data_IF_955445370143
#
_entry.id   IF_955445370143
#
_cell.length_a   1.000
_cell.length_b   1.000
_cell.length_c   1.000
_cell.angle_alpha   90.00
_cell.angle_beta   90.00
_cell.angle_gamma   90.00
#
_symmetry.space_group_name_H-M   'P 1'
#
loop_
_entity.id
_entity.type
_entity.pdbx_description
1 polymer ?
#
# COMPACT_ATOMS: atom_id res chain seq x y z
N UNK A 1 -9.82 -17.35 -2.61
CA UNK A 1 -10.29 -15.82 -2.29
C UNK A 1 -8.71 -15.09 -1.53
N UNK A 2 -7.42 -14.28 -2.59
CA UNK A 2 -6.60 -14.01 -2.16
C UNK A 2 -6.20 -12.56 -2.61
N UNK A 3 -5.90 -11.52 -1.37
CA UNK A 3 -6.42 -10.04 -1.62
C UNK A 3 -5.01 -9.68 -1.83
N UNK A 4 -4.52 -8.96 -2.50
CA UNK A 4 -3.36 -7.93 -2.56
C UNK A 4 -3.28 -6.86 -1.43
N UNK A 5 -2.31 -6.47 -1.03
CA UNK A 5 -2.15 -5.17 -0.62
C UNK A 5 -0.77 -4.74 -0.75
N UNK A 6 -1.16 -3.20 -1.31
CA UNK A 6 0.18 -2.80 -2.09
C UNK A 6 0.56 -1.53 -1.91
N UNK A 7 1.80 -0.85 -1.47
CA UNK A 7 2.78 0.62 -1.01
C UNK A 7 3.44 0.54 -2.26
N UNK A 8 3.54 1.82 -2.84
CA UNK A 8 5.02 1.94 -3.64
C UNK A 8 5.58 3.30 -3.34
N UNK A 9 6.99 3.29 -3.38
CA UNK A 9 7.54 4.31 -3.47
C UNK A 9 8.60 5.09 -4.70
N UNK A 10 8.15 6.20 -5.77
CA UNK A 10 8.64 6.66 -6.67
C UNK A 10 9.42 8.29 -6.87
N UNK A 11 10.25 8.36 -7.30
CA UNK A 11 11.13 9.41 -7.25
C UNK A 11 10.18 10.49 -7.68
N UNK A 12 11.02 12.12 -7.95
CA UNK A 12 9.99 12.94 -8.44
C UNK A 12 9.26 13.05 -10.19
N UNK A 13 10.46 11.83 -10.59
CA UNK A 13 10.16 11.84 -12.11
C UNK A 13 9.03 10.90 -12.47
N UNK A 14 8.36 10.51 -11.03
CA UNK A 14 7.42 9.31 -11.21
C UNK A 14 7.67 8.10 -11.32
N UNK A 15 9.27 7.81 -11.81
CA UNK A 15 9.82 6.27 -11.56
C UNK A 15 9.85 5.54 -10.67
N UNK A 16 8.97 4.38 -10.55
CA UNK A 16 8.61 3.49 -8.96
C UNK A 16 10.51 2.66 -9.08
N UNK A 17 10.78 3.27 -7.46
CA UNK A 17 12.02 2.03 -7.00
C UNK A 17 11.81 1.35 -6.16
N UNK A 18 10.61 1.37 -5.14
CA UNK A 18 10.29 -0.06 -4.13
C UNK A 18 8.73 -0.22 -4.77
N UNK A 19 8.37 -0.97 -4.54
CA UNK A 19 7.43 -1.93 -4.87
C UNK A 19 7.20 -2.55 -3.33
N UNK A 20 6.09 -2.42 -2.38
CA UNK A 20 5.99 -3.60 -1.32
C UNK A 20 4.97 -3.95 -1.88
N UNK A 21 4.35 -5.13 -1.54
CA UNK A 21 3.13 -6.05 -1.50
C UNK A 21 2.93 -7.29 -0.81
N UNK A 22 1.96 -7.45 -0.28
CA UNK A 22 1.76 -8.59 0.55
C UNK A 22 -0.03 -9.47 0.72
N UNK A 23 0.14 -10.66 0.32
CA UNK A 23 -0.94 -11.40 -0.29
C UNK A 23 -1.52 -11.85 1.25
N UNK A 24 -0.86 -11.93 2.60
CA UNK A 24 -1.22 -12.01 3.63
C UNK A 24 -0.37 -11.39 4.56
N UNK A 25 -0.53 -11.53 5.97
CA UNK A 25 -0.30 -10.28 7.24
C UNK A 25 1.31 -11.06 7.54
N UNK A 26 1.54 -12.16 6.95
CA UNK A 26 2.67 -12.70 7.66
C UNK A 26 4.08 -12.67 6.57
N UNK A 27 3.71 -12.37 5.50
CA UNK A 27 4.53 -12.36 4.52
C UNK A 27 4.56 -11.23 3.65
N UNK A 28 5.62 -10.14 3.41
CA UNK A 28 5.57 -9.26 2.89
C UNK A 28 6.69 -8.96 2.11
N UNK A 29 6.50 -9.03 0.24
CA UNK A 29 7.53 -8.77 -0.47
C UNK A 29 7.63 -6.94 -0.92
N UNK A 30 9.15 -7.07 -1.09
CA UNK A 30 9.62 -5.67 -1.48
C UNK A 30 10.16 -6.19 -3.09
N UNK A 31 10.12 -5.87 -3.94
CA UNK A 31 10.39 -5.17 -5.54
C UNK A 31 11.27 -4.17 -5.31
N UNK A 32 12.64 -4.24 -5.53
CA UNK A 32 13.65 -2.80 -5.28
C UNK A 32 14.51 -3.32 -6.43
N UNK A 33 15.77 -2.56 -7.04
CA UNK A 33 16.86 -3.26 -7.80
C UNK A 33 16.47 -4.08 -8.86
N UNK A 34 17.40 -4.86 -8.74
CA UNK A 34 17.11 -6.29 -9.81
C UNK A 34 15.82 -6.72 -10.04
N UNK A 35 15.22 -6.85 -8.53
CA UNK A 35 14.45 -7.53 -8.43
C UNK A 35 12.68 -7.02 -8.85
N UNK A 36 12.83 -5.49 -9.40
CA UNK A 36 11.97 -4.68 -9.65
C UNK A 36 11.59 -4.83 -11.40
N UNK A 37 11.21 -5.85 -11.53
CA UNK A 37 10.85 -6.52 -12.90
C UNK A 37 9.72 -6.85 -13.63
N UNK A 38 9.18 -6.54 -14.32
CA UNK A 38 7.81 -6.27 -15.37
C UNK A 38 7.11 -8.61 -14.62
N UNK A 39 8.13 -9.10 -15.14
CA UNK A 39 8.12 -10.44 -14.83
C UNK A 39 7.66 -10.54 -13.03
N UNK A 40 8.53 -9.91 -12.00
CA UNK A 40 7.69 -9.84 -10.68
C UNK A 40 6.63 -9.42 -10.44
N UNK A 41 6.45 -8.09 -11.18
CA UNK A 41 5.15 -7.52 -11.16
C UNK A 41 3.99 -7.97 -11.48
N UNK A 42 3.99 -9.15 -12.34
CA UNK A 42 3.14 -10.05 -13.15
C UNK A 42 2.99 -11.22 -12.32
N UNK A 43 3.66 -11.22 -11.80
CA UNK A 43 3.85 -12.78 -10.56
C UNK A 43 3.03 -12.20 -9.37
N UNK A 44 3.27 -10.77 -8.78
CA UNK A 44 2.55 -10.40 -8.05
C UNK A 44 0.91 -10.49 -8.50
N UNK A 45 1.05 -10.01 -9.05
CA UNK A 45 -0.66 -9.60 -9.55
C UNK A 45 -1.57 -11.10 -10.07
N UNK A 46 -0.50 -12.33 -10.35
CA UNK A 46 -1.11 -13.28 -11.07
C UNK A 46 -2.01 -14.29 -9.87
N UNK A 47 -1.77 -14.27 -8.24
CA UNK A 47 -2.79 -15.23 -7.40
C UNK A 47 -3.92 -14.81 -7.14
N UNK A 48 -3.82 -12.97 -7.50
CA UNK A 48 -5.24 -12.68 -6.84
C UNK A 48 -6.27 -12.47 -7.41
N UNK A 49 -7.55 -13.21 -6.77
CA UNK A 49 -8.61 -13.55 -7.77
C UNK A 49 -9.73 -12.64 -6.23
N UNK A 50 -9.07 -12.14 -5.20
CA UNK A 50 -9.99 -11.31 -4.67
C UNK A 50 -9.40 -9.95 -4.47
N UNK A 51 -9.80 -8.51 -3.91
CA UNK A 51 -9.09 -7.34 -3.96
C UNK A 51 -7.34 -6.94 -3.64
N UNK A 52 -7.60 -6.12 -4.72
CA UNK A 52 -5.91 -5.04 -4.24
C UNK A 52 -6.73 -3.82 -3.48
N UNK A 53 -5.68 -3.75 -2.19
CA UNK A 53 -6.13 -2.93 -1.16
C UNK A 53 -5.24 -1.91 -1.38
N UNK A 54 -4.88 -0.82 -1.27
CA UNK A 54 -4.37 0.43 -1.48
C UNK A 54 -4.43 1.51 -0.54
N UNK A 55 -3.40 2.47 0.09
CA UNK A 55 -3.72 3.24 0.85
C UNK A 55 -3.41 5.08 -0.25
N UNK A 56 -2.98 5.00 -0.94
CA UNK A 56 -2.77 6.60 -2.39
C UNK A 56 -3.26 6.24 -3.31
N UNK A 57 -2.58 6.47 -4.12
CA UNK A 57 -2.11 6.77 -5.82
C UNK A 57 -1.87 5.57 -6.41
N UNK A 58 -1.51 4.69 -5.48
CA UNK A 58 -0.46 3.33 -5.65
C UNK A 58 -0.63 2.70 -7.29
N UNK A 59 -2.17 2.52 -7.16
CA UNK A 59 -2.45 1.53 -8.45
C UNK A 59 -2.13 2.03 -9.55
N UNK A 60 -2.82 4.08 -9.85
CA UNK A 60 -2.73 4.33 -11.18
C UNK A 60 -0.77 5.13 -11.37
N UNK A 61 -0.05 5.04 -10.18
CA UNK A 61 1.10 5.38 -10.59
C UNK A 61 1.64 3.89 -10.76
N UNK A 62 1.60 2.60 -10.70
CA UNK A 62 2.24 1.27 -11.19
C UNK A 62 1.65 0.95 -12.77
N UNK A 63 0.24 1.05 -12.94
CA UNK A 63 -0.12 1.57 -14.30
C UNK A 63 0.46 2.51 -15.36
N UNK A 64 0.55 3.39 -14.84
CA UNK A 64 1.75 4.78 -15.39
C UNK A 64 2.99 4.05 -16.10
N UNK A 65 3.57 3.49 -14.53
CA UNK A 65 4.56 3.18 -15.44
C UNK A 65 5.42 1.57 -15.88
N UNK A 66 4.05 0.88 -16.04
CA UNK A 66 3.81 -0.58 -16.51
C UNK A 66 3.28 -0.53 -18.00
N UNK A 67 2.17 0.01 -18.16
CA UNK A 67 1.09 0.33 -18.77
C UNK A 67 0.05 -0.90 -18.85
N UNK A 68 0.64 -1.49 -17.63
CA UNK A 68 -0.71 -2.31 -16.97
C UNK A 68 -2.23 -1.75 -17.07
N UNK A 69 -3.24 -2.55 -17.50
CA UNK A 69 -4.74 -2.25 -17.11
C UNK A 69 -5.55 -2.71 -16.01
N UNK A 70 -4.85 -2.20 -14.76
CA UNK A 70 -5.03 -2.87 -13.29
C UNK A 70 -6.52 -2.80 -12.80
N UNK A 71 -7.12 -1.63 -13.11
CA UNK A 71 -8.26 -1.01 -12.15
C UNK A 71 -9.33 -1.53 -13.16
N UNK A 72 -9.21 -2.15 -14.95
CA UNK A 72 -10.33 -2.45 -15.39
C UNK A 72 -10.27 -4.30 -15.39
N UNK A 73 -9.25 -4.91 -14.95
CA UNK A 73 -8.98 -6.18 -14.54
C UNK A 73 -8.83 -6.58 -13.23
N UNK A 74 -9.20 -5.86 -12.25
CA UNK A 74 -8.66 -6.08 -10.77
C UNK A 74 -9.62 -5.45 -9.93
N UNK A 75 -10.25 -5.92 -9.02
CA UNK A 75 -11.17 -5.15 -7.80
C UNK A 75 -10.20 -4.25 -7.04
N UNK A 76 -9.98 -3.37 -7.33
CA UNK A 76 -9.27 -2.43 -6.60
C UNK A 76 -9.93 -1.62 -5.46
N UNK A 77 -9.99 -1.29 -4.38
CA UNK A 77 -10.18 -0.99 -3.25
C UNK A 77 -9.24 0.22 -2.83
N UNK A 78 -9.39 1.49 -2.56
CA UNK A 78 -8.14 2.66 -2.16
C UNK A 78 -9.37 2.43 -0.74
N UNK A 79 -8.09 1.97 0.47
CA UNK A 79 -9.16 1.91 1.90
C UNK A 79 -8.78 3.22 2.61
N UNK A 80 -8.36 3.96 2.12
CA UNK A 80 -8.43 6.24 2.67
C UNK A 80 -9.75 6.41 2.06
N UNK A 81 -10.13 6.04 1.03
CA UNK A 81 -11.81 6.43 0.60
C UNK A 81 -12.46 5.74 1.71
N UNK A 82 -12.65 4.53 1.81
CA UNK A 82 -13.27 3.14 2.47
C UNK A 82 -13.18 3.87 3.91
N UNK A 83 -12.22 4.24 4.74
CA UNK A 83 -12.28 4.62 6.23
C UNK A 83 -12.49 5.85 6.33
N UNK A 84 -12.54 6.89 5.10
CA UNK A 84 -13.08 8.09 5.33
C UNK A 84 -14.65 8.01 5.42
N UNK A 85 -15.29 7.13 4.61
CA UNK A 85 -16.76 6.74 4.67
C UNK A 85 -16.91 6.58 5.76
N UNK A 86 -16.71 5.23 6.94
CA UNK A 86 -16.84 4.71 7.77
C UNK A 86 -16.02 5.36 8.89
N UNK A 87 -15.34 5.83 9.45
CA UNK A 87 -14.83 7.14 10.04
C UNK A 87 -14.64 8.51 9.82
N UNK A 88 -15.67 8.81 9.60
CA UNK A 88 -15.96 10.38 9.37
C UNK A 88 -15.77 11.39 10.79
N UNK A 89 -15.19 12.63 10.19
CA UNK A 89 -15.03 13.80 11.02
C UNK A 89 -13.34 13.50 11.73
N UNK A 90 -12.60 12.43 11.14
CA UNK A 90 -11.43 12.04 12.18
C UNK A 90 -10.36 13.74 11.70
N UNK A 91 -9.48 13.59 12.46
CA UNK A 91 -8.62 15.39 12.40
C UNK A 91 -7.22 14.59 11.60
N UNK A 92 -7.30 13.67 10.99
CA UNK A 92 -6.37 12.92 9.95
C UNK A 92 -6.54 11.42 9.84
N UNK A 93 -6.18 11.70 8.35
CA UNK A 93 -6.34 10.35 7.59
C UNK A 93 -5.04 10.07 6.95
N UNK A 94 -4.10 9.98 7.80
CA UNK A 94 -3.09 9.94 7.13
C UNK A 94 -2.65 8.06 7.91
N UNK A 95 -1.85 7.08 7.06
CA UNK A 95 -2.16 6.00 7.72
C UNK A 95 -1.35 5.42 8.86
N UNK A 96 -0.24 6.47 9.19
CA UNK A 96 0.18 7.00 10.93
C UNK A 96 -0.81 7.13 11.84
N UNK A 97 -1.74 7.73 11.55
CA UNK A 97 -2.38 8.31 12.54
C UNK A 97 -3.46 7.13 12.77
N UNK A 98 -4.42 6.50 11.52
CA UNK A 98 -4.91 5.66 12.02
C UNK A 98 -4.66 4.12 12.13
N UNK A 99 -3.42 4.21 12.05
CA UNK A 99 -2.53 2.83 13.08
C UNK A 99 -2.40 2.92 14.66
N UNK A 100 -1.89 4.60 14.73
CA UNK A 100 -1.83 4.85 16.20
C UNK A 100 -2.96 4.66 17.21
N UNK A 101 -4.22 4.99 16.22
CA UNK A 101 -5.31 5.02 16.98
C UNK A 101 -6.33 3.54 17.15
N UNK A 102 -5.07 2.45 16.45
CA UNK A 102 -5.38 1.10 16.43
C UNK A 102 -4.23 0.17 16.75
N UNK A 103 -3.95 0.91 18.28
CA UNK A 103 -2.44 0.87 18.83
C UNK A 103 -1.76 -0.45 17.53
N UNK A 104 -1.21 0.26 16.15
CA UNK A 104 -0.47 -0.76 15.49
C UNK A 104 0.71 0.36 15.22
N UNK A 105 2.25 0.10 16.38
CA UNK A 105 3.11 0.78 16.24
C UNK A 105 4.30 0.56 15.24
N UNK A 106 4.43 1.52 14.65
CA UNK A 106 6.19 2.05 13.93
C UNK A 106 7.23 1.97 14.39
N UNK A 107 7.88 1.22 13.75
CA UNK A 107 9.54 1.66 14.16
C UNK A 107 9.97 2.29 13.73
N UNK A 108 9.40 2.78 12.48
CA UNK A 108 10.18 4.02 11.01
C UNK A 108 8.70 5.42 11.22
N UNK A 109 9.39 6.20 11.82
CA UNK A 109 8.69 7.65 11.66
C UNK A 109 8.97 8.46 10.93
N UNK A 110 10.20 8.11 10.92
CA UNK A 110 11.16 9.69 10.38
C UNK A 110 10.55 10.21 8.88
N UNK A 111 10.30 9.23 7.70
CA UNK A 111 9.77 9.54 6.17
C UNK A 111 8.81 10.29 5.71
N UNK A 112 7.61 9.90 6.83
CA UNK A 112 6.17 10.60 6.34
C UNK A 112 5.85 11.96 6.12
N UNK A 113 6.96 13.08 6.52
CA UNK A 113 6.96 14.36 6.29
C UNK A 113 8.09 14.95 5.37
N UNK A 114 8.33 13.95 4.64
CA UNK A 114 9.49 14.81 3.64
C UNK A 114 10.07 13.44 2.51
N UNK A 115 9.09 13.32 1.21
CA UNK A 115 9.67 12.69 0.02
C UNK A 115 10.82 12.61 -0.43
N UNK A 116 11.30 14.11 -0.25
CA UNK A 116 12.82 14.29 -0.67
C UNK A 116 14.27 13.45 0.29
N UNK A 117 13.50 13.16 1.53
CA UNK A 117 14.45 12.07 2.38
C UNK A 117 14.40 11.00 1.94
N UNK A 118 13.52 10.24 1.46
CA UNK A 118 12.79 9.17 0.80
C UNK A 118 13.95 8.71 0.16
N UNK A 119 13.87 10.16 -1.30
CA UNK A 119 14.91 9.35 -2.27
C UNK A 119 16.32 9.91 -2.56
N UNK A 120 16.38 10.99 -1.56
CA UNK A 120 18.29 10.99 -0.68
C UNK A 120 18.61 9.63 -0.32
N UNK A 121 17.85 8.95 1.23
CA UNK A 121 18.26 7.82 1.96
C UNK A 121 17.91 6.66 0.75
N UNK A 122 17.65 6.49 -0.53
CA UNK A 122 17.59 5.27 -1.18
C UNK A 122 18.79 5.24 -1.64
N UNK A 123 19.50 6.49 -1.93
CA UNK A 123 20.62 6.63 -2.73
C UNK A 123 21.62 6.21 -1.84
N UNK A 124 21.24 6.70 -0.59
CA UNK A 124 22.93 5.92 0.33
C UNK A 124 22.57 4.06 0.98
N UNK A 125 23.62 3.74 0.41
CA UNK A 125 23.42 2.30 1.02
C UNK A 125 23.01 1.95 2.31
N UNK A 126 23.70 2.57 3.27
CA UNK A 126 23.57 2.59 4.81
C UNK A 126 22.06 3.19 5.34
N UNK A 127 21.57 3.82 4.42
CA UNK A 127 19.77 4.48 5.12
C UNK A 127 18.77 3.38 4.28
N UNK A 128 19.05 3.38 3.14
CA UNK A 128 18.26 2.31 2.30
C UNK A 128 17.51 1.08 2.72
N UNK A 129 18.32 0.37 3.61
CA UNK A 129 17.36 -0.23 4.52
C UNK A 129 16.52 0.21 5.61
N UNK A 130 16.56 1.35 5.82
CA UNK A 130 15.47 2.77 6.56
C UNK A 130 13.97 2.22 5.88
N UNK A 131 14.37 2.43 4.80
CA UNK A 131 13.58 3.04 3.55
C UNK A 131 12.55 1.48 3.23
N UNK A 132 13.40 0.31 3.02
CA UNK A 132 12.70 -0.51 2.94
C UNK A 132 11.66 -0.77 4.27
N UNK A 133 12.19 -0.64 5.49
CA UNK A 133 12.03 -1.47 6.74
C UNK A 133 10.41 -0.55 7.09
N UNK A 134 10.52 0.85 6.22
CA UNK A 134 9.38 1.68 6.16
C UNK A 134 8.10 0.85 5.49
N UNK A 135 8.41 0.88 4.08
CA UNK A 135 7.85 0.37 3.24
C UNK A 135 7.21 -0.74 3.21
N UNK A 136 8.47 -1.76 4.16
CA UNK A 136 7.43 -2.86 4.87
C UNK A 136 6.82 -2.97 5.76
N UNK A 137 6.71 -1.98 6.84
CA UNK A 137 6.01 -1.81 7.78
C UNK A 137 4.27 -0.83 7.03
N UNK A 138 4.56 -0.23 5.89
CA UNK A 138 2.99 0.56 5.40
C UNK A 138 2.56 -0.48 4.77
N UNK A 139 3.29 -1.65 4.30
CA UNK A 139 2.31 -3.06 3.93
C UNK A 139 1.64 -3.48 4.93
N UNK A 140 2.64 -4.23 5.44
CA UNK A 140 2.13 -5.06 6.53
C UNK A 140 1.11 -4.73 7.30
N UNK A 141 0.85 -3.43 8.12
CA UNK A 141 0.58 -2.33 8.86
C UNK A 141 -1.08 -2.27 7.98
N UNK A 142 -0.86 -2.26 6.76
CA UNK A 142 -2.22 -1.99 5.83
C UNK A 142 -3.04 -3.13 6.09
N UNK A 143 -2.10 -4.07 6.10
CA UNK A 143 -3.40 -5.73 5.84
C UNK A 143 -3.57 -5.38 7.12
N UNK A 144 -3.21 -5.03 8.90
CA UNK A 144 -3.22 -5.04 10.55
C UNK A 144 -4.75 -4.24 10.60
N UNK A 145 -4.56 -3.13 9.45
CA UNK A 145 -5.64 -1.51 9.81
C UNK A 145 -6.67 -2.71 8.94
N UNK A 146 -6.72 -2.79 7.69
CA UNK A 146 -7.58 -3.98 7.54
C UNK A 146 -8.93 -4.66 8.25
N UNK A 147 -7.81 -5.51 8.09
CA UNK A 147 -8.30 -6.43 9.23
C UNK A 147 -8.99 -6.17 10.75
N UNK A 148 -8.67 -5.10 11.38
CA UNK A 148 -9.22 -4.68 12.43
C UNK A 148 -10.51 -3.78 11.85
N UNK A 149 -10.34 -2.62 11.30
CA UNK A 149 -11.15 -1.84 11.05
C UNK A 149 -12.51 -2.57 10.62
N UNK A 150 -12.10 -3.34 9.34
CA UNK A 150 -13.55 -4.09 8.88
C UNK A 150 -13.96 -5.07 9.86
N UNK A 151 -13.08 -5.57 10.99
CA UNK A 151 -14.04 -6.46 11.98
C UNK A 151 -14.55 -5.81 12.67
N UNK A 152 -14.18 -4.35 13.07
CA UNK A 152 -14.65 -3.33 14.03
C UNK A 152 -16.39 -2.96 13.51
N UNK A 153 -16.28 -2.41 12.14
CA UNK A 153 -17.32 -2.24 11.53
C UNK A 153 -17.91 -2.98 10.30
N UNK A 154 -17.63 -4.23 10.99
CA UNK A 154 -18.65 -5.13 9.86
C UNK A 154 -18.56 -5.01 8.31
N UNK A 155 -17.23 -4.34 7.72
CA UNK A 155 -17.55 -4.22 6.44
C UNK A 155 -17.54 -5.32 5.60
N UNK A 156 -18.76 -5.70 4.86
CA UNK A 156 -18.53 -6.74 3.83
C UNK A 156 -18.48 -6.74 2.61
N UNK A 157 -18.15 -7.41 1.66
CA UNK A 157 -17.96 -7.28 0.31
C UNK A 157 -19.04 -6.56 -0.36
N UNK A 158 -20.27 -6.45 -0.10
CA UNK A 158 -21.75 -5.69 -0.38
C UNK A 158 -21.20 -4.24 -0.25
N UNK A 159 -20.57 -4.18 0.66
CA UNK A 159 -20.36 -2.45 1.27
C UNK A 159 -19.27 -2.04 0.29
N UNK A 160 -18.32 -2.92 -0.15
CA UNK A 160 -16.99 -2.21 -1.07
C UNK A 160 -17.40 -2.09 -2.14
N UNK A 161 -18.80 -2.65 -2.95
CA UNK A 161 -19.08 -2.62 -4.52
C UNK A 161 -19.56 -2.07 -4.69
N UNK A 162 -20.38 -0.87 -3.60
CA UNK A 162 -21.09 0.94 -3.33
C UNK A 162 -19.78 1.89 -3.49
N UNK A 163 -18.43 1.17 -3.17
CA UNK A 163 -17.21 2.20 -2.94
C UNK A 163 -16.02 1.80 -3.69
N UNK A 164 -16.76 0.75 -4.84
CA UNK A 164 -15.74 0.57 -6.29
C UNK A 164 -15.62 2.08 -6.90
N UNK A 165 -14.25 2.18 -7.06
CA UNK A 165 -13.71 3.64 -7.78
C UNK A 165 -14.31 3.77 -8.92
N UNK A 166 -15.23 5.30 -8.52
CA UNK A 166 -14.82 6.37 -9.15
C UNK A 166 -12.95 6.57 -9.28
#
# INVERSE_FOLDING_TARGET
MTDLYIDLEWFFNQEIFLVGYAHCVTDVTLLYDESLTMENIHAMLEPVDGYIYFYGPDIGMLEKNTGLDIKNNFRCVNLLKVFRNIMPGLPSYRLSDLEAMFDIHRTQNQYKSNIFKLAEDWRNPYKKQQVLKYNYEDVANLVRLKKLVFGLFEVGEECLEGWRMI
#
